data_IF_126885301703
#
_entry.id   IF_126885301703
#
_cell.length_a   1.000
_cell.length_b   1.000
_cell.length_c   1.000
_cell.angle_alpha   90.00
_cell.angle_beta   90.00
_cell.angle_gamma   90.00
#
_symmetry.space_group_name_H-M   'P 1'
#
loop_
_entity.id
_entity.type
_entity.pdbx_description
1 polymer ?
#
# COMPACT_ATOMS: atom_id res chain seq x y z
N UNK A 1 57.69 37.29 41.81
CA UNK A 1 58.15 36.27 40.62
C UNK A 1 56.89 36.43 39.22
N UNK A 2 57.56 37.21 38.38
CA UNK A 2 56.61 37.35 37.21
C UNK A 2 55.72 36.46 37.05
N UNK A 3 54.70 36.38 36.45
CA UNK A 3 53.97 36.23 34.99
C UNK A 3 53.84 34.92 34.20
N UNK A 4 52.69 34.41 34.23
CA UNK A 4 52.53 33.98 32.79
C UNK A 4 50.98 33.77 32.79
N UNK A 5 50.10 34.81 32.56
CA UNK A 5 48.74 34.77 31.70
C UNK A 5 48.56 34.40 30.50
N UNK A 6 48.44 32.94 30.29
CA UNK A 6 47.85 32.17 29.13
C UNK A 6 46.89 33.07 28.30
N UNK A 7 47.97 34.09 27.66
CA UNK A 7 47.00 34.51 25.91
C UNK A 7 46.27 33.47 25.17
N UNK A 8 44.84 33.45 24.51
CA UNK A 8 44.68 32.84 23.84
C UNK A 8 45.05 33.47 22.47
N UNK A 9 45.43 32.17 22.11
CA UNK A 9 46.57 32.52 20.46
C UNK A 9 45.49 32.73 19.43
N UNK A 10 45.47 33.90 19.20
CA UNK A 10 45.44 34.54 18.14
C UNK A 10 44.52 33.27 16.76
N UNK A 11 44.27 32.35 16.51
CA UNK A 11 44.69 31.85 14.94
C UNK A 11 43.45 32.50 14.42
N UNK A 12 44.76 33.35 13.49
CA UNK A 12 44.35 33.72 12.05
C UNK A 12 43.14 34.23 12.21
N UNK A 13 42.61 35.60 12.40
CA UNK A 13 41.52 36.55 11.92
C UNK A 13 41.93 37.56 10.64
N UNK A 14 42.86 36.40 9.46
CA UNK A 14 42.45 37.17 8.28
C UNK A 14 42.46 36.87 7.10
N UNK A 15 41.34 35.64 7.25
CA UNK A 15 40.66 35.25 6.63
C UNK A 15 39.57 36.82 6.21
N UNK A 16 40.06 37.73 5.24
CA UNK A 16 39.46 38.98 5.41
C UNK A 16 37.69 38.12 4.71
N UNK A 17 36.94 38.55 4.84
CA UNK A 17 35.91 38.17 4.22
C UNK A 17 35.52 38.52 2.81
N UNK A 18 35.91 37.45 2.00
CA UNK A 18 36.52 38.03 0.20
C UNK A 18 34.60 38.52 0.02
N UNK A 19 35.06 39.35 -1.10
CA UNK A 19 33.65 40.47 -1.45
C UNK A 19 32.49 39.95 -1.67
N UNK A 20 32.34 38.73 -1.83
CA UNK A 20 31.24 37.79 -1.98
C UNK A 20 31.11 36.88 -1.23
N UNK A 21 31.99 37.02 -0.13
CA UNK A 21 31.14 35.86 0.91
C UNK A 21 30.02 35.32 1.15
N UNK A 22 29.48 36.73 2.10
CA UNK A 22 28.42 36.54 2.60
C UNK A 22 27.37 36.53 1.17
N UNK A 23 27.49 36.94 0.15
CA UNK A 23 26.35 36.42 -0.99
C UNK A 23 26.55 34.90 -1.14
N UNK A 24 27.33 34.26 -1.03
CA UNK A 24 27.55 32.99 -1.11
C UNK A 24 27.34 32.55 -0.02
N UNK A 25 27.74 32.20 0.86
CA UNK A 25 26.73 31.84 2.22
C UNK A 25 25.39 32.35 2.54
N UNK A 26 24.40 33.26 2.01
CA UNK A 26 23.34 33.74 1.79
C UNK A 26 22.50 32.47 0.72
N UNK A 27 23.41 32.76 -0.51
CA UNK A 27 22.97 31.51 -1.59
C UNK A 27 22.79 30.13 -1.10
N UNK A 28 23.85 29.51 -0.54
CA UNK A 28 24.12 28.10 -0.17
C UNK A 28 22.92 28.11 1.23
N UNK A 29 22.51 29.15 2.00
CA UNK A 29 21.64 29.03 3.04
C UNK A 29 20.36 28.95 2.78
N UNK A 30 19.80 29.39 1.39
CA UNK A 30 18.51 29.49 0.92
C UNK A 30 18.64 28.39 -0.08
N UNK A 31 20.01 27.84 -0.15
CA UNK A 31 19.72 26.04 -1.05
C UNK A 31 19.27 25.29 -0.11
N UNK A 32 19.95 25.13 1.05
CA UNK A 32 19.64 24.51 1.93
C UNK A 32 18.47 24.39 2.32
N UNK A 33 18.03 25.50 3.00
CA UNK A 33 16.40 25.81 3.28
C UNK A 33 15.31 24.92 2.34
N UNK A 34 15.44 25.36 1.01
CA UNK A 34 14.90 24.33 -0.34
C UNK A 34 15.11 22.55 -0.27
N UNK A 35 16.28 22.26 0.43
CA UNK A 35 16.26 21.62 0.53
C UNK A 35 16.29 20.39 1.28
N UNK A 36 16.07 21.05 2.46
CA UNK A 36 15.34 20.19 3.97
C UNK A 36 13.89 20.89 3.87
N UNK A 37 13.59 21.63 2.86
CA UNK A 37 12.19 21.73 2.80
C UNK A 37 11.24 22.63 3.73
N UNK A 38 12.25 23.58 4.73
CA UNK A 38 11.72 24.63 5.49
C UNK A 38 10.84 26.13 5.21
N UNK A 39 10.62 25.85 4.03
CA UNK A 39 9.99 26.90 3.07
C UNK A 39 8.57 26.20 2.20
N UNK A 40 8.74 24.87 2.68
CA UNK A 40 7.31 23.85 1.64
C UNK A 40 6.29 24.20 2.22
N UNK A 41 5.42 25.12 2.70
CA UNK A 41 4.07 25.17 3.03
C UNK A 41 3.21 23.99 2.69
N UNK A 42 2.88 23.31 3.71
CA UNK A 42 1.86 22.13 3.29
C UNK A 42 0.58 22.59 2.65
N UNK A 43 0.44 22.01 1.34
CA UNK A 43 -0.92 22.30 0.65
C UNK A 43 -1.83 21.25 1.02
N UNK A 44 -3.42 21.55 0.50
CA UNK A 44 -4.23 20.72 0.49
C UNK A 44 -4.01 19.58 -0.33
N UNK A 45 -2.99 19.82 -1.55
CA UNK A 45 -3.24 19.15 -2.58
C UNK A 45 -1.87 17.77 -2.22
N UNK A 46 -0.92 18.18 -1.28
CA UNK A 46 -0.02 17.48 -0.69
C UNK A 46 -0.84 16.42 0.56
N UNK A 47 -1.58 17.20 1.42
CA UNK A 47 -2.49 16.35 2.05
C UNK A 47 -3.10 15.50 1.29
N UNK A 48 -3.92 15.31 0.63
CA UNK A 48 -4.65 14.85 0.03
C UNK A 48 -4.02 13.48 -1.11
N UNK A 49 -2.67 14.02 -1.17
CA UNK A 49 -2.28 12.79 -1.98
C UNK A 49 -1.42 11.99 -1.25
N UNK A 50 -0.92 12.71 0.36
CA UNK A 50 -0.42 11.45 1.24
C UNK A 50 -1.93 10.36 1.76
N UNK A 51 -2.59 11.44 2.29
CA UNK A 51 -4.16 10.69 2.50
C UNK A 51 -4.70 9.28 1.19
N UNK A 52 -4.24 9.84 0.30
CA UNK A 52 -4.67 9.09 -1.16
C UNK A 52 -3.49 7.52 -0.95
N UNK A 53 -2.18 7.61 -1.09
CA UNK A 53 -1.43 6.74 -0.57
C UNK A 53 -1.03 6.24 0.45
N UNK A 54 -1.94 6.64 1.70
CA UNK A 54 -2.40 5.76 2.75
C UNK A 54 -3.48 4.53 2.69
N UNK A 55 -4.24 5.31 2.15
CA UNK A 55 -5.54 4.37 1.97
C UNK A 55 -4.93 3.09 0.85
N UNK A 56 -4.20 3.28 -0.31
CA UNK A 56 -3.89 2.96 -1.52
C UNK A 56 -2.96 1.50 -0.60
N UNK A 57 -2.36 1.80 0.65
CA UNK A 57 -1.52 0.96 1.26
C UNK A 57 -1.93 0.23 2.22
N UNK A 58 -3.09 0.85 2.67
CA UNK A 58 -3.90 -0.15 3.74
C UNK A 58 -4.97 -1.03 2.96
N UNK A 59 -5.39 -0.57 1.90
CA UNK A 59 -6.25 -2.08 1.28
C UNK A 59 -4.99 -2.66 0.53
N UNK A 60 -3.97 -2.55 -0.17
CA UNK A 60 -2.92 -3.51 -0.33
C UNK A 60 -2.61 -4.47 0.77
N UNK A 61 -2.06 -4.10 1.86
CA UNK A 61 -2.18 -4.70 2.83
C UNK A 61 -3.23 -5.92 3.66
N UNK A 62 -4.29 -5.07 3.31
CA UNK A 62 -5.55 -5.98 3.33
C UNK A 62 -6.08 -6.91 2.49
N UNK A 63 -6.05 -6.69 1.05
CA UNK A 63 -5.85 -7.97 0.06
C UNK A 63 -4.80 -8.81 0.13
N UNK A 64 -3.51 -8.58 0.94
CA UNK A 64 -2.62 -9.50 0.82
C UNK A 64 -2.57 -10.17 2.25
N UNK A 65 -3.38 -9.96 3.18
CA UNK A 65 -3.35 -10.57 4.20
C UNK A 65 -4.71 -11.95 4.08
N UNK A 66 -5.38 -11.28 3.33
CA UNK A 66 -6.75 -12.03 2.89
C UNK A 66 -5.94 -13.20 1.96
N UNK A 67 -5.30 -12.66 0.76
CA UNK A 67 -4.61 -13.97 0.04
C UNK A 67 -3.64 -15.04 0.68
N UNK A 68 -3.32 -14.58 2.03
CA UNK A 68 -2.43 -15.15 2.74
C UNK A 68 -3.42 -16.53 3.84
N UNK A 69 -4.54 -16.16 4.15
CA UNK A 69 -5.54 -16.92 4.80
C UNK A 69 -5.92 -17.48 4.14
N UNK A 70 -6.56 -17.17 2.41
CA UNK A 70 -6.77 -18.46 1.45
C UNK A 70 -5.44 -19.22 1.03
N UNK A 71 -4.47 -19.15 1.46
CA UNK A 71 -3.35 -19.90 1.33
C UNK A 71 -3.25 -21.18 2.20
N UNK A 72 -3.88 -20.77 3.97
CA UNK A 72 -3.99 -21.41 4.80
C UNK A 72 -5.52 -22.73 4.27
N UNK A 73 -5.89 -22.25 3.61
CA UNK A 73 -7.06 -22.88 3.36
C UNK A 73 -6.58 -24.64 2.97
N UNK A 74 -5.40 -24.45 2.10
CA UNK A 74 -5.16 -25.97 1.48
C UNK A 74 -4.01 -26.77 2.45
N UNK A 75 -3.56 -26.51 3.94
CA UNK A 75 -3.50 -26.80 5.40
C UNK A 75 -4.53 -26.89 6.31
N UNK A 76 -6.37 -26.41 5.90
CA UNK A 76 -6.94 -26.60 6.99
C UNK A 76 -7.49 -27.93 6.96
N UNK A 77 -8.35 -28.27 8.71
CA UNK A 77 -8.99 -28.89 8.99
C UNK A 77 -10.37 -28.70 7.98
N UNK A 78 -10.72 -29.65 7.62
CA UNK A 78 -12.24 -29.46 6.50
C UNK A 78 -13.86 -29.21 7.24
N UNK A 79 -13.15 -29.71 8.65
CA UNK A 79 -14.60 -29.24 9.61
C UNK A 79 -14.45 -28.15 10.59
N UNK A 80 -13.36 -27.16 10.06
CA UNK A 80 -13.23 -25.92 10.38
C UNK A 80 -14.24 -25.17 10.19
N UNK A 81 -14.60 -24.00 10.80
CA UNK A 81 -15.82 -23.31 10.42
C UNK A 81 -15.46 -21.75 9.89
N UNK A 82 -16.02 -21.92 8.34
CA UNK A 82 -15.44 -20.44 7.37
C UNK A 82 -15.86 -19.18 8.24
N UNK A 83 -14.86 -18.34 8.69
CA UNK A 83 -14.50 -17.30 9.13
C UNK A 83 -14.72 -16.12 7.96
N UNK A 84 -16.29 -15.74 7.33
CA UNK A 84 -15.96 -14.77 6.81
C UNK A 84 -17.14 -13.34 7.54
N UNK A 85 -16.52 -12.15 7.08
CA UNK A 85 -16.84 -10.45 7.65
C UNK A 85 -18.56 -10.03 7.10
N UNK A 86 -18.93 -9.90 8.04
CA UNK A 86 -20.80 -9.12 7.60
C UNK A 86 -20.61 -8.66 6.01
N UNK A 87 -19.99 -8.17 5.90
CA UNK A 87 -19.44 -7.50 4.59
C UNK A 87 -19.30 -8.66 3.31
N UNK A 88 -18.42 -9.38 3.21
CA UNK A 88 -17.73 -10.70 2.39
C UNK A 88 -19.17 -11.19 2.48
N UNK A 89 -20.13 -11.80 3.31
CA UNK A 89 -21.22 -12.47 3.27
C UNK A 89 -22.47 -11.83 2.56
N UNK A 90 -22.71 -10.72 2.48
CA UNK A 90 -23.47 -9.52 1.56
C UNK A 90 -23.08 -9.68 0.33
N UNK A 91 -21.62 -9.64 0.04
CA UNK A 91 -20.95 -9.17 -1.77
C UNK A 91 -21.22 -10.31 -2.25
N UNK A 92 -21.06 -11.85 -1.65
CA UNK A 92 -20.46 -12.70 -2.48
C UNK A 92 -21.59 -14.28 -1.35
N UNK A 93 -22.86 -14.01 -1.53
CA UNK A 93 -23.43 -14.96 -1.08
C UNK A 93 -23.44 -16.46 -0.94
N UNK A 94 -22.44 -16.91 -2.48
CA UNK A 94 -21.80 -17.96 -2.71
C UNK A 94 -21.01 -18.51 -2.38
N UNK A 95 -20.40 -17.87 -1.07
CA UNK A 95 -19.46 -17.89 -0.61
C UNK A 95 -19.42 -18.22 1.00
N UNK A 96 -20.64 -18.76 1.33
CA UNK A 96 -21.23 -18.90 2.52
C UNK A 96 -21.34 -19.96 2.94
N UNK A 97 -20.24 -20.81 3.28
CA UNK A 97 -20.40 -22.47 4.02
C UNK A 97 -20.30 -22.46 5.48
N UNK A 98 -20.94 -23.26 6.63
CA UNK A 98 -21.02 -23.23 7.27
C UNK A 98 -19.85 -23.84 7.89
N UNK A 99 -19.30 -24.85 7.10
CA UNK A 99 -17.56 -25.53 7.26
C UNK A 99 -16.84 -25.12 5.94
N UNK A 100 -15.61 -25.45 5.74
CA UNK A 100 -14.75 -25.18 4.41
C UNK A 100 -14.91 -26.27 3.59
N UNK A 101 -15.41 -27.53 4.20
CA UNK A 101 -15.91 -28.55 3.24
C UNK A 101 -17.19 -28.38 2.57
N UNK A 102 -18.24 -27.87 3.26
CA UNK A 102 -19.33 -27.38 2.78
C UNK A 102 -19.27 -26.18 1.59
N UNK A 103 -18.19 -25.38 1.91
CA UNK A 103 -17.97 -24.19 0.99
C UNK A 103 -17.28 -24.91 -0.46
N UNK A 104 -16.40 -26.21 -0.13
CA UNK A 104 -16.27 -26.14 -1.03
C UNK A 104 -17.24 -27.15 -2.31
N UNK A 105 -17.65 -27.74 -1.70
CA UNK A 105 -18.75 -28.84 -2.53
C UNK A 105 -19.81 -27.51 -2.82
N UNK A 106 -20.02 -26.57 -2.36
CA UNK A 106 -21.04 -25.97 -3.03
C UNK A 106 -20.30 -24.83 -4.46
N UNK A 107 -19.41 -24.48 -4.02
CA UNK A 107 -18.54 -24.13 -5.26
C UNK A 107 -18.59 -25.35 -6.50
N UNK A 108 -17.78 -25.79 -6.72
CA UNK A 108 -17.72 -27.70 -7.13
C UNK A 108 -19.19 -27.28 -8.03
N UNK A 109 -20.67 -27.18 -7.28
CA UNK A 109 -21.61 -27.38 -8.10
C UNK A 109 -21.86 -26.28 -8.36
N UNK A 110 -21.54 -24.66 -8.39
CA UNK A 110 -21.41 -23.86 -9.13
C UNK A 110 -21.03 -23.53 -10.51
N UNK A 111 -19.72 -24.66 -10.35
CA UNK A 111 -19.16 -24.38 -11.70
C UNK A 111 -19.70 -25.40 -12.31
N UNK A 112 -19.92 -26.74 -12.29
CA UNK A 112 -21.09 -27.97 -12.88
C UNK A 112 -22.02 -26.98 -13.21
N UNK A 113 -22.32 -26.48 -13.06
CA UNK A 113 -24.08 -25.49 -13.06
C UNK A 113 -23.66 -24.66 -14.51
N UNK A 114 -22.71 -23.83 -14.34
CA UNK A 114 -22.09 -22.84 -15.48
C UNK A 114 -21.79 -23.82 -16.69
N UNK A 115 -21.23 -24.82 -16.56
CA UNK A 115 -20.59 -25.75 -17.55
C UNK A 115 -21.96 -26.18 -17.67
N UNK A 116 -22.60 -26.93 -17.30
CA UNK A 116 -23.77 -27.35 -17.94
C UNK A 116 -25.05 -26.78 -18.53
N UNK A 117 -24.76 -25.55 -18.09
CA UNK A 117 -25.60 -24.26 -18.89
C UNK A 117 -24.96 -23.49 -20.12
N UNK A 118 -23.51 -23.94 -19.85
CA UNK A 118 -22.80 -23.52 -21.70
C UNK A 118 -23.29 -24.28 -22.49
N UNK A 119 -22.92 -25.85 -22.17
CA UNK A 119 -23.26 -26.80 -23.32
C UNK A 119 -24.60 -26.84 -23.43
N UNK A 120 -25.36 -26.56 -22.44
CA UNK A 120 -27.00 -26.42 -23.35
C UNK A 120 -27.08 -25.78 -23.81
N UNK A 121 -26.46 -24.61 -23.80
CA UNK A 121 -26.60 -23.56 -24.60
C UNK A 121 -26.06 -23.25 -25.99
N UNK A 122 -24.97 -24.04 -25.76
CA UNK A 122 -24.43 -24.72 -27.73
C UNK A 122 -25.05 -25.45 -28.34
N UNK A 123 -25.69 -26.68 -27.23
CA UNK A 123 -26.43 -27.85 -28.22
C UNK A 123 -27.71 -26.93 -28.76
N UNK A 124 -28.22 -25.93 -27.80
CA UNK A 124 -29.61 -24.93 -28.79
C UNK A 124 -29.34 -24.23 -29.65
N UNK A 125 -27.79 -23.51 -29.92
CA UNK A 125 -27.19 -23.55 -31.08
C UNK A 125 -27.34 -24.12 -32.32
N UNK A 126 -26.73 -24.88 -31.99
CA UNK A 126 -26.12 -26.46 -33.22
C UNK A 126 -27.79 -26.77 -33.56
N UNK A 127 -28.77 -26.69 -33.22
CA UNK A 127 -29.70 -27.28 -33.43
C UNK A 127 -30.78 -26.47 -34.11
N UNK A 128 -30.15 -25.48 -34.44
CA UNK A 128 -30.84 -24.27 -34.88
C UNK A 128 -30.00 -23.65 -36.29
N UNK A 129 -29.00 -24.59 -36.47
CA UNK A 129 -28.11 -24.24 -37.68
C UNK A 129 -28.55 -25.23 -38.50
N UNK A 130 -29.21 -26.36 -38.48
CA UNK A 130 -29.58 -27.64 -39.41
C UNK A 130 -30.92 -27.15 -39.49
N UNK A 131 -31.76 -26.37 -39.57
CA UNK A 131 -32.90 -25.87 -40.59
C UNK A 131 -32.50 -24.69 -41.83
#
# INVERSE_FOLDING_TARGET
>A
MSNETSEPNPISADFNHLPDSDNYIRKLEARLSKVKGLNKNLTSKDMINVLQKARDDYMSRLISSSATELSIIDSCDGDKEVAVSYVEKKLFPERNGVTYEELQHLLESDVLAKVSAESNAEALVESSIDR
#
